data_IF_356616797670
#
_entry.id   IF_356616797670
#
_cell.length_a   1.000
_cell.length_b   1.000
_cell.length_c   1.000
_cell.angle_alpha   90.00
_cell.angle_beta   90.00
_cell.angle_gamma   90.00
#
_symmetry.space_group_name_H-M   'P 1'
#
loop_
_entity.id
_entity.type
_entity.pdbx_description
1 polymer ?
#
# COMPACT_ATOMS: atom_id res chain seq x y z
N UNK A 1 -1.98 -24.02 -3.51
CA UNK A 1 -3.43 -24.02 -3.33
C UNK A 1 -4.15 -24.55 -4.63
N UNK A 2 -5.40 -25.64 -5.14
CA UNK A 2 -5.96 -25.96 -5.71
C UNK A 2 -7.11 -25.47 -5.49
N UNK A 3 -7.32 -24.54 -6.66
CA UNK A 3 -8.95 -24.14 -6.85
C UNK A 3 -9.65 -25.40 -7.29
N UNK A 4 -11.05 -25.74 -6.67
CA UNK A 4 -11.34 -26.62 -7.44
C UNK A 4 -12.68 -25.98 -8.44
N UNK A 5 -12.45 -24.86 -8.15
CA UNK A 5 -13.88 -24.17 -8.71
C UNK A 5 -12.86 -22.63 -9.35
N UNK A 6 -13.98 -21.80 -10.63
CA UNK A 6 -13.55 -20.62 -10.63
C UNK A 6 -14.30 -19.34 -9.93
N UNK A 7 -13.69 -18.46 -9.27
CA UNK A 7 -13.96 -17.85 -8.42
C UNK A 7 -13.61 -16.38 -9.44
N UNK A 8 -15.36 -16.48 -9.21
CA UNK A 8 -16.16 -15.25 -10.39
C UNK A 8 -16.79 -14.57 -8.81
N UNK A 9 -16.96 -12.87 -8.87
CA UNK A 9 -17.09 -12.26 -8.04
C UNK A 9 -17.18 -10.75 -8.51
N UNK A 10 -17.10 -9.79 -7.34
CA UNK A 10 -17.06 -8.31 -7.47
C UNK A 10 -16.06 -7.74 -6.10
N UNK A 11 -15.66 -6.94 -6.12
CA UNK A 11 -15.17 -5.52 -5.56
C UNK A 11 -16.45 -5.34 -4.62
N UNK A 12 -16.91 -5.62 -3.54
CA UNK A 12 -17.99 -4.26 -2.99
C UNK A 12 -17.49 -3.65 -1.29
N UNK A 13 -18.39 -2.68 -1.56
CA UNK A 13 -17.91 -1.58 -0.49
C UNK A 13 -19.30 -1.23 -0.19
N UNK A 14 -19.65 -1.75 1.19
CA UNK A 14 -20.68 -1.34 1.58
C UNK A 14 -20.88 0.10 2.56
N UNK A 15 -19.38 0.62 2.82
CA UNK A 15 -19.47 1.87 3.58
C UNK A 15 -19.18 2.83 2.39
N UNK A 16 -19.28 3.11 0.92
CA UNK A 16 -20.16 3.80 -0.20
C UNK A 16 -21.44 3.69 -0.09
N UNK A 17 -22.33 2.46 0.35
CA UNK A 17 -23.76 2.93 0.31
C UNK A 17 -24.39 3.71 1.46
N UNK A 18 -25.55 4.66 1.09
CA UNK A 18 -26.30 5.77 1.51
C UNK A 18 -27.04 5.25 2.54
N UNK A 19 -27.56 3.85 2.62
CA UNK A 19 -28.38 2.82 3.59
C UNK A 19 -27.67 1.56 3.59
N UNK A 20 -28.33 1.00 4.26
CA UNK A 20 -28.39 -0.86 4.60
C UNK A 20 -28.92 -1.67 3.86
N UNK A 21 -28.09 -2.05 2.65
CA UNK A 21 -28.40 -3.03 2.25
C UNK A 21 -27.46 -4.11 1.86
N UNK A 22 -26.82 -4.50 2.76
CA UNK A 22 -25.32 -5.80 2.67
C UNK A 22 -26.52 -6.99 2.00
N UNK A 23 -27.41 -7.60 2.98
CA UNK A 23 -28.24 -8.88 2.93
C UNK A 23 -29.44 -8.79 1.43
N UNK A 24 -29.73 -7.10 0.90
CA UNK A 24 -30.12 -7.76 -0.66
C UNK A 24 -28.91 -7.94 -1.76
N UNK A 25 -27.75 -6.85 -1.50
CA UNK A 25 -26.80 -7.01 -2.52
C UNK A 25 -26.56 -8.88 -2.71
N UNK A 26 -26.14 -9.33 -1.57
CA UNK A 26 -25.13 -10.62 -1.19
C UNK A 26 -26.08 -11.54 -1.83
N UNK A 27 -27.61 -11.33 -1.69
CA UNK A 27 -28.54 -12.34 -2.05
C UNK A 27 -28.89 -12.07 -3.81
N UNK A 28 -28.07 -10.97 -4.77
CA UNK A 28 -28.37 -10.75 -5.54
C UNK A 28 -27.34 -11.34 -6.23
N UNK A 29 -25.87 -10.97 -5.67
CA UNK A 29 -24.37 -11.39 -5.97
C UNK A 29 -24.68 -13.07 -6.12
N UNK A 30 -25.19 -13.67 -5.28
CA UNK A 30 -25.43 -15.07 -4.98
C UNK A 30 -26.38 -15.63 -6.41
N UNK A 31 -27.41 -14.91 -7.08
CA UNK A 31 -28.61 -15.06 -7.92
C UNK A 31 -27.96 -14.91 -9.07
N UNK A 32 -26.77 -14.25 -8.88
CA UNK A 32 -26.46 -14.00 -10.20
C UNK A 32 -25.28 -14.70 -10.46
N UNK A 33 -24.95 -15.97 -9.65
CA UNK A 33 -23.96 -17.28 -9.51
C UNK A 33 -22.78 -16.70 -9.21
N UNK A 34 -22.52 -15.77 -8.57
CA UNK A 34 -21.07 -15.10 -7.78
C UNK A 34 -20.89 -15.88 -6.67
N UNK A 35 -19.77 -16.13 -6.48
CA UNK A 35 -19.29 -16.86 -5.16
C UNK A 35 -18.11 -16.53 -4.72
N UNK A 36 -17.65 -14.80 -4.82
CA UNK A 36 -16.57 -14.63 -4.46
C UNK A 36 -16.90 -12.86 -4.18
N UNK A 37 -16.66 -12.37 -3.18
CA UNK A 37 -16.30 -10.64 -2.69
C UNK A 37 -15.08 -10.44 -2.69
N UNK A 38 -14.35 -9.59 -3.01
CA UNK A 38 -13.21 -8.70 -2.02
C UNK A 38 -13.81 -7.23 -1.58
N UNK A 39 -13.55 -6.82 -0.33
CA UNK A 39 -14.21 -5.97 1.17
C UNK A 39 -12.66 -5.40 1.47
N UNK A 40 -12.88 -4.74 2.20
CA UNK A 40 -11.46 -3.71 3.08
C UNK A 40 -10.67 -2.96 2.66
N UNK A 41 -10.28 -2.77 1.37
CA UNK A 41 -9.45 -2.21 1.35
C UNK A 41 -9.39 -0.47 1.62
N UNK A 42 -10.69 0.37 1.73
CA UNK A 42 -10.90 1.22 2.01
C UNK A 42 -11.39 1.63 3.06
N UNK A 43 -11.08 1.10 4.45
CA UNK A 43 -12.14 1.05 5.19
C UNK A 43 -11.40 1.31 6.62
N UNK A 44 -10.40 2.12 6.54
CA UNK A 44 -9.23 2.39 7.71
C UNK A 44 -10.03 2.91 8.51
N UNK A 45 -10.82 4.15 8.37
CA UNK A 45 -11.79 5.34 8.89
C UNK A 45 -12.69 4.86 9.77
N UNK A 46 -13.46 3.94 8.98
CA UNK A 46 -14.53 2.92 9.21
C UNK A 46 -14.64 2.16 10.94
N UNK A 47 -12.82 1.70 10.70
CA UNK A 47 -12.48 0.40 11.68
C UNK A 47 -11.60 1.05 12.89
N UNK A 48 -10.67 2.52 12.62
CA UNK A 48 -10.47 3.18 13.53
C UNK A 48 -10.34 4.66 13.34
N UNK A 49 -12.05 4.66 13.85
CA UNK A 49 -12.50 6.25 13.45
C UNK A 49 -11.64 7.53 14.54
N UNK A 50 -10.89 7.14 15.78
CA UNK A 50 -9.96 7.64 16.49
C UNK A 50 -8.79 6.82 16.66
N UNK A 51 -7.41 7.52 16.46
CA UNK A 51 -6.52 6.92 17.09
C UNK A 51 -6.81 5.70 17.94
N UNK A 52 -6.31 4.94 17.86
CA UNK A 52 -6.09 3.58 18.84
C UNK A 52 -7.69 3.52 19.32
N UNK A 53 -8.82 3.67 19.11
CA UNK A 53 -10.00 3.45 19.15
C UNK A 53 -10.46 2.48 18.02
N UNK A 54 -10.43 1.01 18.21
CA UNK A 54 -11.19 0.37 17.51
C UNK A 54 -12.91 -0.57 17.28
N UNK A 55 -13.63 -0.50 15.89
CA UNK A 55 -14.79 -0.82 16.03
C UNK A 55 -14.63 -1.52 14.38
N UNK A 56 -14.42 -2.81 14.46
CA UNK A 56 -15.24 -3.70 13.62
C UNK A 56 -16.33 -4.09 13.31
N UNK A 57 -17.06 -4.28 14.05
CA UNK A 57 -18.99 -4.12 13.95
C UNK A 57 -19.38 -3.86 12.38
N UNK A 58 -19.06 -2.97 11.53
CA UNK A 58 -19.09 -2.99 10.37
C UNK A 58 -18.52 -4.49 9.60
N UNK A 59 -17.15 -4.78 10.12
CA UNK A 59 -16.39 -6.46 9.60
C UNK A 59 -17.09 -7.08 9.56
N UNK A 60 -17.66 -7.60 11.37
CA UNK A 60 -18.28 -8.50 11.38
C UNK A 60 -19.35 -9.17 10.62
N UNK A 61 -20.27 -7.84 10.72
CA UNK A 61 -21.71 -7.91 9.73
C UNK A 61 -21.37 -8.18 8.31
N UNK A 62 -20.42 -7.85 7.98
CA UNK A 62 -20.31 -8.36 6.28
C UNK A 62 -19.44 -9.51 6.47
N UNK A 63 -18.72 -10.00 7.11
CA UNK A 63 -18.65 -11.85 7.10
C UNK A 63 -19.35 -12.82 7.56
N UNK A 64 -20.38 -12.34 8.55
CA UNK A 64 -21.40 -13.01 8.76
C UNK A 64 -22.56 -13.38 7.77
N UNK A 65 -22.76 -12.32 7.29
CA UNK A 65 -23.23 -12.38 6.05
C UNK A 65 -23.04 -12.97 5.19
N UNK A 66 -21.93 -12.76 4.21
CA UNK A 66 -21.51 -13.73 3.64
C UNK A 66 -20.90 -15.06 3.77
N UNK A 67 -20.88 -15.61 4.96
CA UNK A 67 -20.49 -16.97 5.42
C UNK A 67 -23.16 -17.41 5.42
N UNK A 68 -23.74 -16.37 5.47
CA UNK A 68 -25.07 -16.60 5.30
C UNK A 68 -25.51 -17.15 4.08
N UNK A 69 -24.75 -16.15 3.27
CA UNK A 69 -24.77 -16.35 1.63
C UNK A 69 -23.90 -17.68 0.98
N UNK A 70 -22.85 -18.36 1.72
CA UNK A 70 -21.92 -19.20 1.14
C UNK A 70 -21.13 -18.41 0.16
N UNK A 71 -20.91 -16.90 0.33
CA UNK A 71 -20.13 -16.55 -0.55
C UNK A 71 -18.22 -16.27 0.16
N UNK A 72 -17.77 -17.13 -0.58
CA UNK A 72 -16.17 -16.50 -0.06
C UNK A 72 -15.62 -15.06 -0.12
N UNK A 73 -14.56 -15.01 0.63
CA UNK A 73 -14.09 -13.42 0.79
C UNK A 73 -13.02 -13.02 0.07
N UNK A 74 -12.14 -12.19 -0.05
CA UNK A 74 -10.76 -12.07 -0.13
C UNK A 74 -10.72 -10.75 0.67
N UNK A 75 -9.81 -10.34 1.86
CA UNK A 75 -10.44 -9.18 2.65
C UNK A 75 -8.97 -8.14 2.26
N UNK A 76 -8.90 -6.89 1.81
CA UNK A 76 -8.11 -6.24 1.56
C UNK A 76 -7.04 -5.66 2.91
N UNK A 77 -6.04 -5.24 2.47
CA UNK A 77 -5.42 -4.49 3.92
C UNK A 77 -5.95 -3.11 3.38
N UNK A 78 -6.26 -2.73 4.45
CA UNK A 78 -6.77 -0.97 4.43
C UNK A 78 -5.78 0.66 4.18
N UNK A 79 -4.88 -0.27 3.77
CA UNK A 79 -3.47 0.83 3.70
C UNK A 79 -3.76 2.31 2.94
N UNK A 80 -3.88 1.95 1.51
CA UNK A 80 -3.98 3.17 0.36
C UNK A 80 -5.02 4.02 0.39
N UNK A 81 -5.73 4.47 1.84
CA UNK A 81 -6.73 5.22 2.01
C UNK A 81 -7.05 5.52 3.05
N UNK A 82 -5.75 6.73 3.85
CA UNK A 82 -5.67 6.93 5.60
C UNK A 82 -6.77 7.89 6.20
N UNK A 83 -7.15 7.51 7.36
CA UNK A 83 -8.04 8.35 8.03
C UNK A 83 -7.72 10.22 8.38
N UNK A 84 -8.76 10.58 8.24
CA UNK A 84 -8.39 11.93 8.71
C UNK A 84 -7.92 12.30 10.05
N UNK A 85 -7.66 11.85 11.04
CA UNK A 85 -7.43 11.87 12.22
C UNK A 85 -5.53 11.44 11.99
N UNK A 86 -5.26 10.43 11.55
CA UNK A 86 -3.89 10.59 10.79
C UNK A 86 -3.24 11.31 10.27
N UNK A 87 -3.64 12.08 8.87
CA UNK A 87 -3.33 13.29 8.27
C UNK A 87 -3.31 14.27 9.08
N UNK A 88 -4.44 14.47 10.37
CA UNK A 88 -4.25 15.84 10.81
C UNK A 88 -3.65 15.85 12.10
N UNK A 89 -2.93 14.30 12.56
CA UNK A 89 -2.02 14.38 13.85
C UNK A 89 -0.43 14.15 13.00
N UNK A 90 -0.01 13.97 12.25
CA UNK A 90 1.06 13.19 11.23
C UNK A 90 0.69 13.99 9.77
N UNK A 91 0.92 15.34 9.97
CA UNK A 91 0.83 15.97 8.68
C UNK A 91 2.03 15.44 7.42
N UNK A 92 2.74 15.21 8.24
CA UNK A 92 4.41 14.25 7.07
C UNK A 92 3.58 12.73 6.54
N UNK A 93 2.96 12.36 6.84
CA UNK A 93 2.74 11.15 6.54
C UNK A 93 2.34 11.38 5.02
N UNK A 94 1.36 12.62 4.71
CA UNK A 94 1.41 12.91 3.24
C UNK A 94 2.58 12.82 2.13
N UNK A 95 2.74 12.50 0.94
CA UNK A 95 3.95 12.52 0.31
C UNK A 95 4.40 14.19 -0.52
N UNK A 96 5.40 13.54 -0.43
CA UNK A 96 5.92 14.99 -1.16
C UNK A 96 6.66 15.10 -2.41
N UNK A 97 6.01 15.48 -3.03
CA UNK A 97 6.56 15.42 -4.34
C UNK A 97 7.23 16.73 -5.18
N UNK A 98 7.53 16.28 -6.58
CA UNK A 98 8.02 18.11 -7.21
C UNK A 98 7.20 18.83 -7.21
N UNK A 99 5.94 18.58 -7.24
CA UNK A 99 4.63 19.43 -7.31
C UNK A 99 4.71 20.20 -5.97
N UNK A 100 5.39 19.67 -4.77
CA UNK A 100 4.72 20.07 -3.63
C UNK A 100 4.16 19.10 -2.46
N UNK A 101 3.95 19.46 -1.48
CA UNK A 101 2.89 18.64 -0.73
C UNK A 101 2.10 18.15 -0.77
N UNK A 102 1.34 16.77 -1.02
CA UNK A 102 0.35 16.58 -1.05
C UNK A 102 -1.06 16.55 -0.28
N UNK A 103 -2.48 17.07 -0.72
CA UNK A 103 -3.35 17.17 0.15
C UNK A 103 -3.88 16.03 1.14
N UNK A 104 -4.14 16.18 1.85
CA UNK A 104 -5.46 14.91 2.92
C UNK A 104 -6.92 15.22 1.58
N UNK A 105 -7.45 13.70 1.46
CA UNK A 105 -9.26 13.74 0.98
C UNK A 105 -9.11 13.20 -0.18
N UNK A 106 -8.17 12.74 -0.94
CA UNK A 106 -7.86 11.86 -1.95
C UNK A 106 -7.00 10.36 -1.32
N UNK A 107 -7.39 9.26 -2.44
CA UNK A 107 -6.77 8.02 -1.90
C UNK A 107 -5.26 8.42 -2.60
N UNK A 108 -4.17 7.56 -1.57
CA UNK A 108 -2.88 7.33 -2.74
C UNK A 108 -1.98 9.05 -2.20
N UNK A 109 -2.21 9.36 -1.41
CA UNK A 109 -1.34 10.47 -1.16
C UNK A 109 -0.45 10.51 -0.09
N UNK A 110 -0.15 9.18 0.52
CA UNK A 110 0.59 8.74 1.60
C UNK A 110 2.29 9.04 1.17
N UNK A 111 3.18 9.02 2.01
CA UNK A 111 4.84 8.75 1.75
C UNK A 111 5.02 7.02 2.27
N UNK A 112 4.87 6.02 1.98
CA UNK A 112 5.15 4.86 1.83
C UNK A 112 5.93 4.49 2.58
N UNK A 113 7.31 5.70 2.79
CA UNK A 113 8.49 5.76 3.59
C UNK A 113 8.71 6.03 4.88
N UNK A 114 7.58 6.79 5.22
CA UNK A 114 7.32 7.78 6.26
C UNK A 114 6.80 6.56 7.89
N UNK A 115 7.99 6.53 8.59
CA UNK A 115 7.59 6.30 10.11
C UNK A 115 6.25 5.75 10.56
N UNK A 116 5.82 7.36 11.04
CA UNK A 116 4.62 7.29 11.46
C UNK A 116 3.42 6.22 10.56
N UNK A 117 3.25 6.93 9.25
CA UNK A 117 2.65 6.23 8.62
C UNK A 117 2.38 4.64 8.85
N UNK A 118 3.72 4.32 8.30
CA UNK A 118 4.48 2.74 8.59
C UNK A 118 3.76 2.07 9.64
N UNK A 119 4.16 2.88 10.62
CA UNK A 119 3.50 2.55 12.26
C UNK A 119 2.02 2.09 12.66
N UNK A 120 1.45 3.07 12.08
CA UNK A 120 0.03 3.23 12.27
C UNK A 120 -0.77 2.11 11.30
N UNK A 121 0.14 1.93 10.24
CA UNK A 121 -0.76 0.89 8.79
C UNK A 121 -0.20 -0.72 9.60
N UNK A 122 0.78 -0.88 10.23
CA UNK A 122 1.16 -1.95 10.74
C UNK A 122 -0.20 -2.22 12.05
N UNK A 123 -0.34 -1.79 12.56
CA UNK A 123 -1.80 -1.20 13.84
C UNK A 123 -2.74 -2.28 13.11
N UNK A 124 -3.26 -1.27 11.95
CA UNK A 124 -4.43 -1.43 11.65
C UNK A 124 -4.60 -2.88 10.85
N UNK A 125 -3.55 -3.28 10.01
CA UNK A 125 -3.23 -4.37 9.19
C UNK A 125 -3.06 -5.40 10.42
N UNK A 126 -2.47 -5.44 11.85
CA UNK A 126 -2.70 -6.47 12.83
C UNK A 126 -3.61 -6.80 13.84
N UNK A 127 -4.56 -5.39 13.66
CA UNK A 127 -6.15 -5.63 14.22
C UNK A 127 -7.20 -6.20 13.27
N UNK A 128 -6.97 -5.48 11.75
CA UNK A 128 -7.54 -6.65 10.78
C UNK A 128 -7.46 -8.01 11.09
N UNK A 129 -6.54 -8.31 11.11
CA UNK A 129 -5.71 -9.81 10.77
C UNK A 129 -6.67 -10.58 12.16
N UNK A 130 -6.17 -9.96 13.12
CA UNK A 130 -6.96 -10.84 14.82
C UNK A 130 -8.39 -11.36 14.31
N UNK A 131 -9.17 -10.10 13.86
CA UNK A 131 -10.48 -10.36 13.52
C UNK A 131 -11.14 -11.14 12.55
N UNK A 132 -9.71 -11.44 11.80
CA UNK A 132 -10.48 -12.23 10.60
C UNK A 132 -9.98 -13.68 10.43
N UNK A 133 -9.21 -14.00 11.05
CA UNK A 133 -8.37 -15.21 11.01
C UNK A 133 -9.10 -16.83 11.28
N UNK A 134 -10.37 -16.53 11.89
CA UNK A 134 -11.32 -17.56 12.62
C UNK A 134 -12.47 -17.70 11.41
N UNK A 135 -12.39 -16.54 10.45
CA UNK A 135 -13.64 -17.15 9.60
C UNK A 135 -13.39 -17.58 8.69
N UNK A 136 -13.53 -18.78 8.20
CA UNK A 136 -13.98 -20.12 7.50
C UNK A 136 -14.31 -19.58 5.63
N UNK A 137 -15.13 -18.30 5.24
CA UNK A 137 -15.36 -17.60 4.43
C UNK A 137 -14.46 -17.45 4.14
N UNK A 138 -13.36 -16.80 4.72
CA UNK A 138 -11.71 -15.64 4.24
C UNK A 138 -11.14 -17.03 3.69
N UNK A 139 -10.79 -16.58 1.95
CA UNK A 139 -10.02 -17.48 1.32
C UNK A 139 -8.52 -16.57 1.31
N UNK A 140 -8.40 -15.52 1.13
CA UNK A 140 -6.99 -14.75 1.10
C UNK A 140 -6.90 -13.49 1.56
N UNK A 141 -6.14 -12.92 1.17
CA UNK A 141 -5.97 -11.35 1.86
C UNK A 141 -5.22 -10.68 0.00
N UNK A 142 -5.83 -9.63 -0.21
CA UNK A 142 -5.22 -8.57 -0.93
C UNK A 142 -4.30 -7.60 -0.60
N UNK A 143 -3.18 -7.32 -0.60
CA UNK A 143 -2.10 -6.47 -0.24
C UNK A 143 -2.74 -4.96 -0.59
N UNK A 144 -2.61 -3.87 0.13
CA UNK A 144 -3.18 -2.77 -0.15
C UNK A 144 -4.35 -2.29 -1.40
N UNK A 145 -4.20 -1.55 -2.35
CA UNK A 145 -4.49 -1.28 -3.57
C UNK A 145 -3.95 -0.29 -4.65
N UNK A 146 -3.74 -0.87 -5.82
CA UNK A 146 -3.38 -0.63 -7.05
C UNK A 146 -1.51 0.04 -6.24
N UNK A 147 -0.80 0.15 -5.89
CA UNK A 147 -0.14 0.69 -4.62
C UNK A 147 1.07 0.91 -5.81
N UNK A 148 1.53 2.42 -5.68
CA UNK A 148 2.82 2.79 -6.35
C UNK A 148 3.57 3.48 -5.22
N UNK A 149 4.71 3.94 -5.80
CA UNK A 149 5.78 5.08 -4.91
C UNK A 149 5.17 6.60 -4.63
N UNK A 150 3.70 6.86 -5.47
CA UNK A 150 3.48 8.23 -5.24
C UNK A 150 4.36 9.32 -5.24
N UNK A 151 5.33 9.26 -6.35
CA UNK A 151 5.83 9.98 -6.62
C UNK A 151 6.60 11.14 -5.59
N UNK A 152 7.22 9.93 -4.10
CA UNK A 152 7.40 10.52 -3.38
C UNK A 152 9.46 10.93 -3.09
N UNK A 153 9.22 12.47 -3.08
CA UNK A 153 10.66 12.62 -2.96
C UNK A 153 11.04 13.50 -1.54
N UNK A 154 10.25 13.13 -0.43
CA UNK A 154 9.94 13.68 1.50
C UNK A 154 11.55 13.50 1.93
N UNK A 155 11.77 13.88 2.70
CA UNK A 155 12.94 13.53 4.10
C UNK A 155 13.46 12.00 3.74
N UNK A 156 12.26 11.35 4.06
CA UNK A 156 12.17 10.27 4.28
C UNK A 156 12.99 9.19 3.25
N UNK A 157 12.20 9.55 1.84
CA UNK A 157 12.51 9.08 0.96
C UNK A 157 14.03 9.21 0.13
N UNK A 158 14.32 10.73 0.81
CA UNK A 158 15.29 10.89 0.26
C UNK A 158 16.90 9.95 1.11
N UNK A 159 16.55 10.45 2.64
CA UNK A 159 17.32 9.50 3.18
C UNK A 159 17.46 7.94 3.01
N UNK A 160 16.95 7.24 2.58
CA UNK A 160 16.67 5.72 2.17
C UNK A 160 17.24 6.19 0.42
N UNK A 161 17.14 6.77 -0.33
CA UNK A 161 17.94 6.83 -1.13
C UNK A 161 19.45 7.05 -1.16
N UNK A 162 19.65 7.98 -0.38
CA UNK A 162 20.86 7.89 0.43
C UNK A 162 21.57 6.93 0.73
N UNK A 163 21.04 5.69 1.55
CA UNK A 163 21.52 4.84 1.95
C UNK A 163 21.37 3.68 0.62
N UNK A 164 20.32 3.69 -0.03
CA UNK A 164 20.79 2.58 -1.41
C UNK A 164 21.35 2.82 -2.22
N UNK A 165 21.89 4.32 -2.16
CA UNK A 165 23.15 4.56 -3.07
C UNK A 165 24.68 4.38 -2.53
N UNK A 166 24.21 4.43 -1.37
CA UNK A 166 25.69 3.52 -0.25
C UNK A 166 25.58 2.87 -0.65
N UNK A 167 25.21 1.56 -0.28
CA UNK A 167 24.83 0.38 -0.47
C UNK A 167 25.61 -0.03 -1.84
N UNK A 168 24.74 0.20 -3.28
CA UNK A 168 25.28 -0.29 -4.35
C UNK A 168 26.87 0.64 -4.55
N UNK A 169 27.05 1.74 -4.38
CA UNK A 169 28.38 2.83 -4.54
C UNK A 169 28.82 2.63 -2.91
N UNK A 170 30.04 1.80 -2.29
CA UNK A 170 30.62 1.77 -1.50
C UNK A 170 31.31 2.77 -1.06
N UNK A 171 32.62 3.08 -2.49
CA UNK A 171 33.02 4.01 -2.66
C UNK A 171 32.43 5.40 -3.64
N UNK A 172 32.46 6.76 -2.87
CA UNK A 172 31.81 7.75 -3.28
C UNK A 172 32.53 8.71 -4.74
N UNK A 173 33.40 8.19 -4.82
CA UNK A 173 34.20 8.30 -6.13
C UNK A 173 34.14 7.34 -7.59
N UNK A 174 33.75 6.24 -7.57
CA UNK A 174 33.05 5.33 -8.36
C UNK A 174 31.57 5.87 -8.46
N UNK A 175 30.50 6.28 -7.49
CA UNK A 175 29.23 6.67 -7.55
C UNK A 175 29.88 8.36 -8.52
N UNK A 176 30.45 8.72 -8.60
CA UNK A 176 30.33 10.19 -9.02
C UNK A 176 30.59 10.11 -10.36
N UNK A 177 31.98 8.63 -10.55
CA UNK A 177 32.56 8.18 -12.32
C UNK A 177 30.98 7.89 -12.56
N UNK A 178 30.58 6.59 -11.94
CA UNK A 178 29.08 6.26 -12.64
C UNK A 178 28.28 7.23 -13.14
N UNK A 179 27.89 8.16 -12.59
CA UNK A 179 27.00 9.25 -12.77
C UNK A 179 27.61 10.55 -13.32
N UNK A 180 28.42 10.48 -14.17
CA UNK A 180 29.35 11.79 -14.47
C UNK A 180 29.25 12.94 -13.78
N UNK A 181 29.22 13.08 -12.32
CA UNK A 181 28.95 14.00 -11.67
C UNK A 181 29.85 15.13 -11.48
N UNK A 182 31.08 14.97 -11.64
CA UNK A 182 32.08 15.99 -11.87
C UNK A 182 31.33 17.17 -12.90
N UNK A 183 30.96 16.51 -14.05
CA UNK A 183 30.37 18.31 -14.95
C UNK A 183 29.07 18.96 -14.19
N UNK A 184 29.04 20.15 -14.56
CA UNK A 184 28.30 20.96 -13.87
C UNK A 184 28.66 21.07 -12.25
N UNK A 185 29.95 21.11 -11.93
CA UNK A 185 30.14 21.41 -10.36
C UNK A 185 29.12 19.65 -9.48
N UNK A 186 28.69 19.13 -10.13
CA UNK A 186 27.86 18.68 -9.56
C UNK A 186 28.47 17.08 -8.37
N UNK A 187 29.68 17.41 -8.39
CA UNK A 187 30.36 16.24 -7.27
C UNK A 187 30.04 16.32 -6.32
N UNK A 188 29.79 14.94 -5.65
CA UNK A 188 29.28 15.15 -4.16
C UNK A 188 30.37 14.36 -3.58
N UNK A 189 31.09 15.25 -2.53
CA UNK A 189 32.20 15.08 -2.24
C UNK A 189 31.94 14.16 -0.41
N UNK A 190 30.39 13.99 0.58
CA UNK A 190 30.57 13.46 0.92
C UNK A 190 28.92 13.09 0.58
N UNK A 191 28.67 11.42 1.41
CA UNK A 191 26.93 11.91 1.50
C UNK A 191 25.95 12.74 1.70
N UNK A 192 26.58 13.39 3.01
CA UNK A 192 25.90 14.43 3.99
C UNK A 192 25.37 15.32 3.04
N UNK A 193 26.23 15.58 1.85
CA UNK A 193 25.92 17.07 0.66
C UNK A 193 25.24 16.35 0.00
N UNK A 194 24.72 15.10 -0.58
CA UNK A 194 23.67 14.78 -1.58
C UNK A 194 22.86 15.89 -1.86
N UNK A 195 22.47 16.20 -2.60
CA UNK A 195 21.54 16.90 -3.20
C UNK A 195 19.86 16.77 -2.92
N UNK A 196 18.96 17.46 -2.88
CA UNK A 196 17.63 17.11 -2.80
C UNK A 196 17.42 16.66 -4.37
N UNK A 197 16.78 15.62 -4.00
CA UNK A 197 16.16 14.57 -5.24
C UNK A 197 14.86 15.39 -5.99
N UNK A 198 14.27 16.81 -5.33
CA UNK A 198 13.01 17.27 -6.24
C UNK A 198 14.11 18.50 -7.15
N UNK A 199 15.41 18.71 -6.71
CA UNK A 199 16.17 19.75 -7.79
C UNK A 199 16.58 18.81 -8.54
N UNK A 200 17.34 19.52 -9.76
CA UNK A 200 17.92 19.43 -10.88
C UNK A 200 18.97 18.47 -10.60
N UNK A 201 18.95 17.14 -10.76
CA UNK A 201 19.96 16.05 -10.74
C UNK A 201 19.73 15.71 -12.09
N UNK A 202 20.93 14.99 -12.36
CA UNK A 202 21.12 14.44 -13.98
C UNK A 202 20.46 13.31 -14.54
N UNK A 203 20.31 13.28 -15.87
CA UNK A 203 19.51 11.99 -16.00
C UNK A 203 19.61 10.60 -15.91
N UNK A 204 20.51 10.47 -15.31
CA UNK A 204 21.49 9.29 -14.87
C UNK A 204 21.01 8.82 -13.55
N UNK A 205 21.18 10.01 -13.08
CA UNK A 205 20.68 9.77 -11.46
C UNK A 205 19.38 9.94 -11.49
N UNK A 206 18.68 10.49 -11.97
CA UNK A 206 16.84 10.42 -11.90
C UNK A 206 16.31 9.19 -12.82
N UNK A 207 16.91 8.86 -13.40
CA UNK A 207 16.36 7.28 -13.83
C UNK A 207 17.23 6.16 -12.18
N UNK A 208 18.21 6.23 -11.70
CA UNK A 208 18.60 5.16 -10.49
C UNK A 208 17.35 5.84 -9.66
N UNK A 209 17.32 7.25 -9.07
CA UNK A 209 15.86 7.58 -7.84
C UNK A 209 15.02 6.95 -8.60
N UNK A 210 13.99 6.86 -9.84
CA UNK A 210 12.96 5.92 -10.54
C UNK A 210 13.00 4.87 -10.17
N UNK A 211 14.08 3.85 -10.30
CA UNK A 211 14.52 2.78 -10.41
C UNK A 211 14.38 2.55 -8.80
N UNK A 212 15.00 3.43 -7.61
CA UNK A 212 14.64 3.14 -6.14
C UNK A 212 13.34 3.55 -5.50
N UNK A 213 12.49 4.46 -6.51
CA UNK A 213 10.97 4.37 -6.35
C UNK A 213 10.25 3.29 -6.13
N UNK A 214 10.60 2.43 -7.78
CA UNK A 214 10.03 1.31 -7.57
C UNK A 214 10.47 0.27 -6.82
N UNK A 215 11.29 0.08 -6.61
CA UNK A 215 12.02 -0.78 -5.12
C UNK A 215 11.15 -0.57 -3.72
N UNK A 216 11.12 0.50 -3.62
CA UNK A 216 10.08 0.81 -2.29
C UNK A 216 9.01 0.51 -2.29
N UNK A 217 8.10 0.00 -3.61
CA UNK A 217 6.69 -0.66 -3.62
C UNK A 217 6.75 -2.06 -3.03
N UNK A 218 7.88 -2.66 -3.73
CA UNK A 218 8.43 -3.98 -3.54
C UNK A 218 8.35 -4.08 -1.94
N UNK A 219 9.06 -3.68 -1.63
CA UNK A 219 9.61 -3.58 0.07
C UNK A 219 8.12 -3.18 0.96
N UNK A 220 7.54 -2.18 0.64
CA UNK A 220 6.02 -2.22 1.16
C UNK A 220 5.23 -3.29 1.08
N UNK A 221 4.76 -3.78 -0.42
CA UNK A 221 3.99 -5.23 -0.69
C UNK A 221 4.93 -6.09 0.23
N UNK A 222 5.99 -6.14 0.39
CA UNK A 222 6.58 -7.13 0.91
C UNK A 222 6.23 -7.63 2.58
N UNK A 223 7.07 -5.92 3.61
CA UNK A 223 6.26 -5.87 4.47
C UNK A 223 4.77 -6.43 5.00
N UNK A 224 3.69 -5.90 4.18
CA UNK A 224 2.55 -6.13 4.45
C UNK A 224 2.05 -7.62 4.30
N UNK A 225 2.44 -8.51 3.62
CA UNK A 225 2.82 -9.65 3.29
C UNK A 225 3.29 -10.66 4.31
N UNK A 226 4.30 -9.88 5.06
CA UNK A 226 5.07 -10.68 6.17
C UNK A 226 4.12 -10.33 8.03
N UNK A 227 3.46 -9.40 7.65
CA UNK A 227 2.33 -8.92 8.49
C UNK A 227 1.23 -9.86 8.38
N UNK A 228 0.85 -10.38 7.48
CA UNK A 228 -0.32 -11.17 6.79
C UNK A 228 -0.24 -12.66 7.30
N UNK A 229 1.31 -13.05 7.08
CA UNK A 229 2.00 -14.48 7.06
C UNK A 229 1.74 -14.86 8.37
N UNK A 230 2.04 -14.42 9.27
CA UNK A 230 2.02 -14.32 11.09
C UNK A 230 0.46 -14.94 11.41
N UNK A 231 -0.46 -14.12 10.33
CA UNK A 231 -1.89 -14.89 10.97
C UNK A 231 -2.78 -15.31 10.02
N UNK A 232 -2.43 -15.15 8.56
CA UNK A 232 -2.81 -16.03 7.77
C UNK A 232 -3.13 -17.48 8.24
N UNK A 233 -4.00 -18.70 7.69
CA UNK A 233 -4.17 -19.89 7.37
C UNK A 233 -2.97 -20.55 6.18
N UNK A 234 -2.68 -21.89 6.64
CA UNK A 234 -1.89 -22.16 5.24
C UNK A 234 -2.58 -22.58 3.93
N UNK A 235 -4.19 -22.47 3.74
CA UNK A 235 -5.51 -22.67 3.03
C UNK A 235 -5.28 -21.56 2.03
N UNK A 236 -4.89 -20.01 2.67
CA UNK A 236 -5.15 -19.05 2.16
C UNK A 236 -4.24 -17.98 1.87
N UNK A 237 -4.61 -17.57 -0.07
CA UNK A 237 -3.58 -16.82 -0.50
C UNK A 237 -3.38 -15.16 -0.21
N UNK A 238 -2.23 -15.04 -0.65
CA UNK A 238 -2.10 -13.42 -0.91
C UNK A 238 -2.20 -12.91 -2.54
N UNK A 239 -2.78 -11.97 -2.82
CA UNK A 239 -2.74 -10.97 -3.67
C UNK A 239 -2.74 -9.90 -3.84
N UNK A 240 -2.62 -9.41 -5.16
CA UNK A 240 -2.53 -7.68 -5.31
C UNK A 240 -3.22 -7.60 -6.70
N UNK A 241 -4.07 -5.68 -6.53
CA UNK A 241 -4.61 -5.32 -7.56
C UNK A 241 -3.45 -4.79 -8.01
N UNK A 242 -3.09 -4.79 -9.50
CA UNK A 242 -2.56 -3.99 -10.35
C UNK A 242 -2.87 -2.65 -11.07
N UNK A 243 -2.08 -1.70 -11.04
CA UNK A 243 -2.97 -0.72 -11.99
C UNK A 243 -2.53 -1.31 -13.47
N UNK A 244 -3.32 -0.86 -14.51
CA UNK A 244 -2.90 -0.86 -15.77
C UNK A 244 -2.22 0.13 -16.72
N UNK A 245 -1.78 1.13 -16.11
CA UNK A 245 -1.00 2.39 -16.11
C UNK A 245 0.69 1.98 -16.72
N UNK A 246 0.90 1.17 -17.69
CA UNK A 246 2.09 0.60 -18.87
C UNK A 246 2.77 1.79 -19.16
N UNK A 247 2.13 3.18 -18.86
CA UNK A 247 3.36 3.69 -19.29
C UNK A 247 4.05 4.88 -18.67
N UNK A 248 3.67 4.69 -17.12
CA UNK A 248 4.30 5.62 -16.19
C UNK A 248 5.35 4.90 -15.27
N UNK A 249 6.82 4.93 -15.08
CA UNK A 249 7.98 4.27 -14.75
C UNK A 249 7.38 3.88 -12.87
N UNK A 250 6.15 4.34 -12.37
CA UNK A 250 5.75 4.36 -11.23
C UNK A 250 5.53 3.27 -10.66
N UNK A 251 5.35 1.83 -11.36
CA UNK A 251 5.03 0.43 -11.03
C UNK A 251 6.06 -0.27 -10.69
N UNK A 252 6.23 -0.62 -9.37
CA UNK A 252 7.11 -1.27 -8.53
C UNK A 252 7.34 -2.90 -9.21
N UNK A 253 6.29 -3.45 -9.94
CA UNK A 253 6.27 -4.82 -10.08
C UNK A 253 7.48 -5.39 -11.11
N UNK A 254 8.64 -5.17 -11.24
CA UNK A 254 9.80 -5.93 -11.55
C UNK A 254 10.89 -6.51 -10.75
N UNK A 255 10.33 -6.92 -9.81
CA UNK A 255 11.90 -6.52 -9.05
C UNK A 255 11.19 -8.47 -8.38
N UNK A 256 10.31 -9.13 -8.80
CA UNK A 256 9.87 -10.94 -8.50
C UNK A 256 10.19 -11.87 -9.16
#
# INVERSE_FOLDING_TARGET
MNFNEILYGVAYYDEYMPYDRIETDFKMIRDAGMNVIRIAESTWSTWEPEEGVFDFTHLHRMLDCAAKYELKVIVGTPTYAIPSWLAKKYPDILAVTHNGKELYGHRQNMDITNPDYLHHAQIIIEKLMEQVKDYDCVIGFQLDNETKPYDTCSKYAQAKFVEYLKNEFPDIDEFNREFGLDYWSNRVNDWDDFPDVRGTINQSLAAEFCKFQRSLVTKFLSWQADIVCEYKRDDQFITQNFDFDWTTHSIGYQSQ
#
